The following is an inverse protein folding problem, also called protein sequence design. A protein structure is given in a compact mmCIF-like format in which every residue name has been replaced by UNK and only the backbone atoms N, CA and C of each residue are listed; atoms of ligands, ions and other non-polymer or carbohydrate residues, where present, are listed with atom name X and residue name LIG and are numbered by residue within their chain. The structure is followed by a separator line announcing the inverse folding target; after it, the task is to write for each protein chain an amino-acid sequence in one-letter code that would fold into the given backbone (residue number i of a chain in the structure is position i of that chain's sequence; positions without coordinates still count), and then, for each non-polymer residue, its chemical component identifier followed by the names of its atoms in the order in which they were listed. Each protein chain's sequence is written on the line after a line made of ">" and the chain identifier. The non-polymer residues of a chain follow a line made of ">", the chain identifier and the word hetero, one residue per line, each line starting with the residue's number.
data_IF_269196106240
#
_entry.id   IF_269196106240
#
_cell.length_a   1.000
_cell.length_b   1.000
_cell.length_c   1.000
_cell.angle_alpha   90.00
_cell.angle_beta   90.00
_cell.angle_gamma   90.00
#
_symmetry.space_group_name_H-M   'P 1'
#
loop_
_entity.id
_entity.type
_entity.pdbx_description
1 polymer ?
#
# COMPACT_ATOMS: atom_id res chain seq x y z
N UNK A 1 -6.16 -25.48 10.69
CA UNK A 1 -5.86 -25.20 9.36
C UNK A 1 -5.19 -24.15 8.77
N UNK A 2 -3.99 -24.71 7.91
CA UNK A 2 -2.40 -23.96 7.34
C UNK A 2 -3.03 -22.86 6.57
N UNK A 3 -2.85 -21.76 6.50
CA UNK A 3 -2.96 -21.24 4.52
C UNK A 3 -1.78 -20.98 4.42
N UNK A 4 -0.95 -20.57 3.54
CA UNK A 4 -0.08 -20.22 2.73
C UNK A 4 -0.17 -19.42 1.71
N UNK A 5 -0.19 -17.92 1.92
CA UNK A 5 -0.12 -16.82 1.21
C UNK A 5 0.70 -16.36 -0.17
N UNK A 6 0.23 -16.16 -0.94
CA UNK A 6 1.49 -15.60 -2.06
C UNK A 6 1.18 -14.07 -2.46
N UNK A 7 1.61 -13.09 -2.20
CA UNK A 7 1.76 -11.65 -2.37
C UNK A 7 2.76 -11.48 -4.05
N UNK A 8 2.24 -10.41 -4.96
CA UNK A 8 2.81 -10.37 -5.61
C UNK A 8 2.08 -9.30 -6.72
N UNK A 9 1.91 -8.13 -6.34
CA UNK A 9 0.92 -7.05 -7.24
C UNK A 9 1.90 -5.91 -7.53
N UNK A 10 2.99 -5.81 -7.45
CA UNK A 10 3.59 -4.41 -8.30
C UNK A 10 5.33 -4.81 -7.82
N UNK A 11 6.20 -3.86 -7.11
CA UNK A 11 7.51 -4.33 -6.36
C UNK A 11 8.31 -5.64 -5.52
N UNK A 12 6.85 -5.64 -5.11
CA UNK A 12 7.22 -6.65 -3.53
C UNK A 12 6.68 -7.86 -3.94
N UNK A 13 7.42 -8.68 -3.90
CA UNK A 13 6.95 -9.81 -3.78
C UNK A 13 7.07 -10.21 -2.36
N UNK A 14 5.89 -11.28 -1.65
CA UNK A 14 6.42 -11.87 -0.19
C UNK A 14 5.45 -12.93 -0.25
N UNK A 15 5.72 -14.52 0.65
CA UNK A 15 5.33 -15.23 1.25
C UNK A 15 4.66 -15.35 2.96
N UNK A 16 3.46 -15.44 3.13
CA UNK A 16 3.33 -15.58 4.46
C UNK A 16 2.17 -17.30 4.64
N UNK A 17 2.38 -17.04 6.11
CA UNK A 17 1.68 -18.95 6.35
C UNK A 17 1.08 -18.44 7.95
N UNK A 18 0.18 -18.24 7.87
CA UNK A 18 -0.64 -18.36 9.20
C UNK A 18 -2.16 -19.73 9.21
N UNK A 19 -2.12 -19.77 10.47
CA UNK A 19 -3.47 -20.34 11.07
C UNK A 19 -4.48 -19.76 10.82
N UNK A 20 -5.78 -20.89 11.49
CA UNK A 20 -7.27 -20.61 11.21
C UNK A 20 -7.28 -19.75 12.83
N UNK A 21 -6.35 -19.61 13.71
CA UNK A 21 -6.39 -18.81 15.15
C UNK A 21 -5.96 -16.72 14.63
N UNK A 22 -5.43 -17.33 13.15
CA UNK A 22 -4.92 -16.14 12.88
C UNK A 22 -3.35 -15.63 13.90
N UNK A 23 -2.81 -16.45 14.11
CA UNK A 23 -1.42 -16.52 14.15
C UNK A 23 -0.54 -16.48 13.10
N UNK A 24 0.28 -15.69 12.90
CA UNK A 24 1.09 -15.31 11.76
C UNK A 24 2.64 -16.15 11.81
N UNK A 25 2.34 -17.56 11.18
CA UNK A 25 3.69 -18.28 11.28
C UNK A 25 4.93 -18.10 10.45
N UNK A 26 4.66 -17.20 9.54
CA UNK A 26 5.63 -17.23 8.67
C UNK A 26 5.78 -15.99 8.16
N UNK A 27 6.77 -15.07 7.85
CA UNK A 27 6.39 -13.22 6.89
C UNK A 27 7.46 -13.34 5.84
N UNK A 28 8.16 -14.00 4.85
CA UNK A 28 8.99 -13.67 4.29
C UNK A 28 8.91 -12.76 3.05
N UNK A 29 9.69 -12.03 2.50
CA UNK A 29 9.55 -11.33 1.50
C UNK A 29 10.89 -10.44 0.88
N UNK A 30 10.68 -9.99 -0.35
CA UNK A 30 11.66 -9.59 -1.05
C UNK A 30 10.98 -8.25 -1.72
N UNK A 31 12.03 -7.52 -2.01
CA UNK A 31 11.69 -6.03 -3.00
C UNK A 31 12.54 -5.77 -3.84
N UNK A 32 12.08 -5.54 -5.35
CA UNK A 32 12.78 -5.28 -6.29
C UNK A 32 12.77 -3.11 -6.16
N UNK A 33 13.74 -3.52 -6.39
CA UNK A 33 14.70 -1.82 -6.09
C UNK A 33 15.04 -1.74 -7.44
N UNK A 34 14.54 -0.64 -8.40
CA UNK A 34 15.29 0.02 -9.62
C UNK A 34 16.29 0.55 -9.52
N UNK A 35 17.27 0.26 -10.54
CA UNK A 35 18.70 1.35 -10.56
C UNK A 35 18.21 2.65 -10.55
N UNK A 36 16.98 2.97 -11.74
CA UNK A 36 16.62 4.26 -12.29
C UNK A 36 15.00 4.09 -12.57
N UNK A 37 14.74 5.18 -12.67
CA UNK A 37 13.26 5.51 -12.92
C UNK A 37 12.27 5.00 -11.94
N UNK A 38 11.42 4.34 -12.58
CA UNK A 38 10.03 3.68 -11.96
C UNK A 38 9.80 2.33 -12.04
N UNK A 39 8.90 1.47 -11.14
CA UNK A 39 8.64 -0.09 -11.17
C UNK A 39 8.72 -0.31 -12.71
N UNK A 40 9.38 -0.90 -13.66
CA UNK A 40 8.80 -1.82 -15.19
C UNK A 40 8.39 -3.04 -14.65
N UNK A 41 6.95 -2.84 -15.28
CA UNK A 41 5.94 -4.27 -14.98
C UNK A 41 6.05 -5.46 -15.17
N UNK A 42 7.23 -5.85 -16.46
CA UNK A 42 8.09 -7.17 -17.36
C UNK A 42 9.02 -7.36 -15.82
N UNK A 43 9.99 -6.35 -15.51
CA UNK A 43 11.16 -6.63 -14.48
C UNK A 43 10.64 -6.86 -12.83
N UNK A 44 9.25 -6.46 -12.64
CA UNK A 44 8.60 -6.66 -11.21
C UNK A 44 7.84 -8.40 -11.28
N UNK A 45 8.21 -8.66 -12.77
CA UNK A 45 6.98 -10.23 -13.01
C UNK A 45 8.30 -11.54 -13.02
N UNK A 46 10.01 -10.60 -13.63
CA UNK A 46 10.63 -11.63 -13.40
C UNK A 46 11.29 -11.51 -12.37
N UNK A 47 11.35 -10.49 -11.51
CA UNK A 47 11.77 -10.82 -10.07
C UNK A 47 10.78 -11.63 -9.20
N UNK A 48 9.86 -11.53 -9.49
CA UNK A 48 8.62 -12.46 -8.24
C UNK A 48 8.63 -13.98 -9.56
N UNK A 49 8.76 -14.32 -10.62
CA UNK A 49 9.54 -15.72 -10.62
C UNK A 49 10.54 -16.17 -10.19
N UNK A 50 11.42 -15.39 -10.53
CA UNK A 50 12.75 -15.79 -9.00
C UNK A 50 12.64 -15.77 -8.01
N UNK A 51 12.09 -15.31 -7.09
CA UNK A 51 11.76 -15.03 -5.83
C UNK A 51 10.05 -15.75 -4.89
N UNK A 52 9.52 -15.96 -5.91
CA UNK A 52 8.61 -17.06 -5.01
C UNK A 52 8.74 -18.08 -5.07
N UNK A 53 9.50 -18.57 -5.14
CA UNK A 53 9.81 -20.66 -4.87
C UNK A 53 10.58 -20.20 -3.83
N UNK A 54 12.13 -19.31 -3.69
CA UNK A 54 12.76 -19.28 -2.71
C UNK A 54 11.81 -18.85 -1.12
N UNK A 55 10.95 -18.11 -1.79
CA UNK A 55 10.36 -17.18 -0.49
C UNK A 55 9.22 -18.58 0.17
N UNK A 56 8.84 -19.35 -0.92
CA UNK A 56 8.05 -20.50 -0.08
C UNK A 56 8.63 -20.96 0.97
N UNK A 57 10.22 -21.40 0.27
CA UNK A 57 11.00 -22.40 1.27
C UNK A 57 11.33 -21.81 2.61
N UNK A 58 11.53 -20.48 2.58
CA UNK A 58 12.18 -19.49 3.41
C UNK A 58 10.72 -19.36 4.50
N UNK A 59 9.91 -19.32 4.00
CA UNK A 59 8.35 -18.91 5.32
C UNK A 59 8.36 -20.84 5.48
N UNK A 60 8.43 -21.80 5.39
CA UNK A 60 8.08 -23.44 5.52
C UNK A 60 9.32 -23.24 7.00
N UNK A 61 10.50 -22.94 6.71
CA UNK A 61 11.44 -23.11 7.12
C UNK A 61 11.25 -22.11 8.53
N UNK A 62 10.85 -21.10 8.31
CA UNK A 62 10.76 -19.82 9.58
C UNK A 62 9.41 -20.75 10.57
N UNK A 63 8.37 -20.84 9.37
CA UNK A 63 7.27 -21.89 10.36
C UNK A 63 7.59 -23.01 10.97
N UNK A 64 8.66 -23.81 10.08
CA UNK A 64 8.89 -25.49 11.26
C UNK A 64 7.68 -26.25 10.62
N UNK A 65 7.48 -26.07 9.35
CA UNK A 65 6.16 -26.86 8.84
C UNK A 65 6.58 -27.53 7.35
N UNK A 66 6.11 -28.45 7.01
CA UNK A 66 6.31 -29.17 6.27
C UNK A 66 5.69 -29.20 4.59
N UNK A 67 5.74 -29.06 3.40
CA UNK A 67 4.92 -28.27 2.12
C UNK A 67 3.55 -29.33 2.22
N UNK A 68 3.42 -29.99 3.11
CA UNK A 68 2.55 -30.84 3.25
C UNK A 68 1.80 -30.99 4.08
N UNK A 69 1.72 -30.09 5.14
CA UNK A 69 1.42 -29.54 6.23
C UNK A 69 0.12 -28.43 6.03
N UNK A 70 0.22 -28.34 4.42
CA UNK A 70 -0.52 -26.75 3.82
C UNK A 70 -1.58 -27.42 3.64
N UNK A 71 -3.13 -26.42 4.25
CA UNK A 71 -4.49 -27.13 3.83
C UNK A 71 -4.91 -25.81 2.64
N UNK A 72 -4.46 -24.74 2.84
CA UNK A 72 -4.91 -23.46 1.69
C UNK A 72 -4.02 -22.70 0.76
N UNK A 73 -4.00 -22.78 -0.56
CA UNK A 73 -3.18 -21.58 -0.80
C UNK A 73 -4.33 -20.12 -1.04
N UNK A 74 -3.68 -18.98 -0.71
CA UNK A 74 -4.23 -18.12 -0.90
C UNK A 74 -3.52 -17.24 -1.92
N UNK A 75 -3.85 -16.13 -2.89
CA UNK A 75 -2.88 -15.13 -3.89
C UNK A 75 -3.78 -13.90 -3.82
N UNK A 76 -2.97 -12.58 -3.60
CA UNK A 76 -3.45 -11.49 -4.29
C UNK A 76 -3.91 -11.19 -5.97
N UNK A 77 -4.89 -11.22 -5.75
CA UNK A 77 -5.21 -11.29 -7.09
C UNK A 77 -5.34 -10.46 -8.06
N UNK A 78 -5.31 -9.31 -6.90
CA UNK A 78 -5.44 -7.49 -7.73
C UNK A 78 -5.90 -6.64 -6.50
N UNK A 79 -6.22 -5.51 -6.56
CA UNK A 79 -5.48 -4.73 -8.19
C UNK A 79 -3.78 -4.78 -7.80
N UNK A 80 -3.00 -4.64 -9.10
CA UNK A 80 -1.44 -4.36 -9.68
C UNK A 80 -1.18 -4.53 -10.63
N UNK A 81 0.27 -4.50 -11.17
CA UNK A 81 0.64 -4.85 -12.54
C UNK A 81 0.87 -6.42 -12.86
N UNK A 82 -0.01 -5.86 -14.09
CA UNK A 82 -0.46 -7.12 -15.18
C UNK A 82 0.23 -8.48 -14.85
N UNK A 83 1.46 -8.03 -15.73
CA UNK A 83 2.78 -9.23 -15.35
C UNK A 83 3.09 -9.61 -14.30
N UNK A 84 3.07 -9.15 -12.98
CA UNK A 84 3.25 -9.16 -12.00
C UNK A 84 2.19 -10.56 -11.49
N UNK A 85 0.83 -9.82 -11.50
CA UNK A 85 -0.43 -10.74 -11.06
C UNK A 85 -0.68 -11.49 -11.58
N UNK A 86 0.05 -12.14 -12.98
CA UNK A 86 0.21 -13.24 -13.77
C UNK A 86 1.16 -13.92 -13.44
N UNK A 87 1.85 -13.63 -12.56
CA UNK A 87 3.25 -14.84 -11.85
C UNK A 87 2.59 -15.67 -11.02
N UNK A 88 2.56 -14.37 -10.30
CA UNK A 88 2.12 -14.39 -8.34
C UNK A 88 0.43 -15.74 -8.64
N UNK A 89 -0.69 -15.15 -9.76
CA UNK A 89 -1.52 -16.01 -10.05
C UNK A 89 -1.36 -17.82 -10.18
N UNK A 90 -0.19 -17.86 -11.18
CA UNK A 90 0.07 -19.18 -11.73
C UNK A 90 0.95 -20.06 -11.01
N UNK A 91 2.15 -19.28 -9.80
CA UNK A 91 2.79 -20.14 -8.96
C UNK A 91 1.78 -20.42 -8.08
N UNK A 92 0.62 -19.81 -7.67
CA UNK A 92 -0.25 -19.97 -6.61
C UNK A 92 -1.18 -21.05 -6.86
N UNK A 93 -1.99 -21.34 -8.24
CA UNK A 93 -2.26 -22.68 -8.74
C UNK A 93 -1.15 -23.52 -9.08
N UNK A 94 0.05 -23.49 -9.22
CA UNK A 94 0.81 -24.71 -9.24
C UNK A 94 1.22 -25.38 -8.17
N UNK A 95 1.02 -24.50 -7.52
CA UNK A 95 1.20 -25.24 -5.99
C UNK A 95 -0.21 -25.43 -5.59
N UNK A 96 -1.25 -25.43 -5.65
CA UNK A 96 -2.39 -25.65 -5.45
C UNK A 96 -2.75 -26.76 -6.15
N UNK A 97 -2.18 -26.99 -7.02
CA UNK A 97 -2.87 -28.21 -7.95
C UNK A 97 -1.69 -29.26 -7.37
N UNK A 98 -0.27 -29.24 -6.74
CA UNK A 98 0.66 -29.76 -6.66
C UNK A 98 0.09 -30.57 -5.17
N UNK A 99 -0.28 -30.13 -4.30
CA UNK A 99 -0.98 -29.87 -3.44
C UNK A 99 -2.23 -30.67 -3.08
N UNK A 100 -2.93 -30.32 -4.20
CA UNK A 100 -4.19 -30.87 -4.55
C UNK A 100 -5.23 -30.34 -2.70
N UNK A 101 -5.02 -29.31 -2.82
CA UNK A 101 -5.96 -27.85 -1.96
C UNK A 101 -6.46 -27.17 -2.47
N UNK A 102 -7.42 -26.50 -1.87
CA UNK A 102 -8.44 -24.91 -2.50
C UNK A 102 -7.13 -24.30 -2.72
N UNK A 103 -7.91 -23.12 -3.27
CA UNK A 103 -7.19 -21.80 -3.97
C UNK A 103 -8.11 -20.66 -3.73
N UNK A 104 -7.66 -19.58 -3.05
CA UNK A 104 -8.42 -18.55 -2.96
C UNK A 104 -7.50 -17.23 -3.28
N UNK A 105 -8.26 -16.21 -4.42
CA UNK A 105 -8.23 -15.09 -5.06
C UNK A 105 -8.25 -13.60 -3.99
N UNK A 106 -7.61 -13.17 -3.58
CA UNK A 106 -7.87 -12.01 -2.10
C UNK A 106 -7.84 -10.86 -2.93
N UNK A 107 -8.29 -9.70 -2.78
CA UNK A 107 -8.34 -8.46 -3.23
C UNK A 107 -7.26 -7.99 -2.75
N UNK A 108 -5.82 -7.45 -3.28
CA UNK A 108 -5.02 -6.57 -2.02
C UNK A 108 -5.14 -5.79 -1.24
N UNK A 109 -5.99 -4.59 -1.59
CA UNK A 109 -6.41 -3.47 -0.35
C UNK A 109 -6.68 -4.04 0.41
N UNK A 110 -8.17 -5.34 0.69
CA UNK A 110 -8.43 -5.87 1.54
C UNK A 110 -7.69 -6.34 2.24
N UNK A 111 -6.43 -7.61 1.89
CA UNK A 111 -5.16 -8.10 2.57
C UNK A 111 -4.64 -7.11 3.45
N UNK A 112 -4.60 -5.85 2.99
CA UNK A 112 -3.94 -4.50 3.85
C UNK A 112 -5.04 -4.52 5.03
N UNK A 113 -6.49 -4.10 4.73
CA UNK A 113 -7.30 -3.84 5.66
C UNK A 113 -7.31 -4.94 7.02
N UNK A 114 -7.50 -6.20 6.29
CA UNK A 114 -7.55 -7.42 7.03
C UNK A 114 -6.50 -8.01 8.13
N UNK A 115 -5.14 -8.12 7.72
CA UNK A 115 -3.78 -7.94 8.40
C UNK A 115 -3.53 -7.00 9.27
N UNK A 116 -4.03 -5.39 8.86
CA UNK A 116 -4.35 -4.23 9.88
C UNK A 116 -5.08 -4.70 10.95
N UNK A 117 -6.25 -5.01 10.67
CA UNK A 117 -7.35 -5.66 12.04
C UNK A 117 -7.11 -6.84 12.44
N UNK A 118 -6.10 -7.35 12.23
CA UNK A 118 -5.41 -8.62 13.10
C UNK A 118 -4.49 -7.90 14.02
N UNK A 119 -3.60 -7.27 13.81
CA UNK A 119 -2.49 -6.58 14.48
C UNK A 119 -2.87 -5.79 14.63
N UNK A 120 -3.73 -4.66 15.08
CA UNK A 120 -4.09 -3.74 15.71
C UNK A 120 -5.23 -4.12 16.37
N UNK A 121 -6.01 -4.86 16.60
CA UNK A 121 -7.15 -4.75 17.17
C UNK A 121 -8.24 -4.55 16.97
N UNK A 122 -8.19 -4.00 15.73
CA UNK A 122 -9.57 -2.82 15.19
C UNK A 122 -10.35 -3.70 14.71
N UNK A 123 -11.81 -3.36 15.53
CA UNK A 123 -12.74 -4.33 14.91
C UNK A 123 -13.67 -3.93 13.86
N UNK A 124 -14.15 -2.89 13.94
CA UNK A 124 -15.21 -2.26 12.84
C UNK A 124 -14.40 -0.90 12.74
N UNK A 125 -12.99 -0.81 11.72
CA UNK A 125 -13.00 0.77 11.39
C UNK A 125 -13.03 1.08 10.34
N UNK A 126 -13.13 2.78 10.17
CA UNK A 126 -12.74 3.34 8.47
C UNK A 126 -11.51 3.00 8.49
N UNK A 127 -11.04 2.59 7.01
CA UNK A 127 -9.61 2.34 6.91
C UNK A 127 -9.08 3.32 5.90
N UNK A 128 -7.95 3.81 6.54
CA UNK A 128 -7.24 4.98 5.07
C UNK A 128 -6.55 3.91 4.35
N UNK A 129 -6.40 3.48 3.73
CA UNK A 129 -5.14 2.26 2.68
C UNK A 129 -4.80 3.73 1.92
N UNK A 130 -3.22 3.84 2.27
CA UNK A 130 -2.24 4.65 1.53
C UNK A 130 -1.13 3.94 1.01
N UNK A 131 -0.67 3.87 0.12
CA UNK A 131 0.23 3.12 -0.83
C UNK A 131 0.88 3.60 -2.39
N UNK A 132 1.86 3.53 -2.85
CA UNK A 132 2.84 3.87 -3.91
C UNK A 132 1.69 4.13 -5.03
N UNK A 133 0.57 2.66 -4.95
CA UNK A 133 -0.32 2.29 -6.01
C UNK A 133 -1.89 2.86 -6.16
N UNK A 134 -2.10 3.25 -4.55
CA UNK A 134 -3.75 2.93 -3.96
C UNK A 134 -3.36 4.29 -3.15
N UNK A 135 -5.00 4.45 -2.97
CA UNK A 135 -5.33 5.46 -1.84
C UNK A 135 -6.89 5.32 -1.92
N UNK A 136 -7.04 4.99 -0.95
CA UNK A 136 -8.61 4.71 -0.29
C UNK A 136 -9.32 4.62 0.73
N UNK A 137 -10.45 5.20 1.04
CA UNK A 137 -11.32 5.08 2.33
C UNK A 137 -11.95 4.08 2.15
N UNK A 138 -11.96 3.12 3.14
CA UNK A 138 -12.89 1.82 3.11
C UNK A 138 -13.23 1.27 4.12
N UNK A 139 -14.24 1.03 4.47
CA UNK A 139 -15.09 0.99 5.75
C UNK A 139 -15.80 -0.66 5.13
N UNK A 140 -16.27 -1.45 6.28
CA UNK A 140 -17.06 -2.60 6.13
C UNK A 140 -18.56 -2.11 6.19
N UNK A 141 -19.55 -1.98 5.25
CA UNK A 141 -20.72 -1.73 6.14
C UNK A 141 -21.93 -2.67 4.91
N UNK A 142 -22.92 -2.90 5.30
CA UNK A 142 -23.83 -3.89 4.87
C UNK A 142 -23.10 -4.87 4.20
N UNK A 143 -22.49 -6.19 5.33
CA UNK A 143 -21.75 -7.65 4.66
C UNK A 143 -20.96 -7.09 3.60
N UNK A 144 -20.69 -6.23 3.44
CA UNK A 144 -19.38 -6.27 2.14
C UNK A 144 -18.18 -4.76 2.95
N UNK A 145 -17.07 -4.89 2.19
CA UNK A 145 -16.07 -3.83 1.89
C UNK A 145 -16.98 -2.88 1.32
N UNK A 146 -16.87 -1.58 1.47
CA UNK A 146 -17.27 -0.33 0.51
C UNK A 146 -16.20 0.40 0.27
N UNK A 147 -15.94 1.49 -0.94
CA UNK A 147 -14.79 2.44 -0.54
C UNK A 147 -15.62 3.39 -0.94
N UNK A 148 -15.50 4.25 0.14
CA UNK A 148 -15.96 5.66 0.53
C UNK A 148 -15.73 6.72 0.10
N UNK A 149 -14.42 6.86 -0.69
CA UNK A 149 -13.46 7.79 -1.15
C UNK A 149 -12.38 7.24 -1.52
N UNK A 150 -11.74 7.94 -2.70
CA UNK A 150 -10.32 7.21 -3.48
C UNK A 150 -9.73 8.46 -4.11
N UNK A 151 -8.48 8.24 -4.93
CA UNK A 151 -8.02 9.23 -5.52
C UNK A 151 -8.37 8.68 -7.21
N UNK A 152 -8.76 9.86 -7.72
CA UNK A 152 -9.26 9.81 -8.84
C UNK A 152 -8.35 10.29 -10.28
N UNK A 153 -6.94 10.63 -9.74
CA UNK A 153 -5.89 10.41 -10.68
C UNK A 153 -4.37 9.33 -9.76
N UNK A 154 -3.72 10.18 -9.01
CA UNK A 154 -2.78 9.40 -9.22
C UNK A 154 -2.81 8.99 -7.10
N UNK A 155 -2.17 7.51 -6.91
CA UNK A 155 -1.52 7.66 -5.87
C UNK A 155 -0.89 8.24 -4.99
N UNK A 156 -1.33 8.33 -3.57
CA UNK A 156 -0.46 9.77 -2.72
C UNK A 156 0.81 9.09 -2.29
N UNK A 157 1.10 7.98 -2.34
CA UNK A 157 3.02 7.42 -2.48
C UNK A 157 3.31 7.75 -3.75
N UNK A 158 3.03 7.61 -4.61
CA UNK A 158 3.18 8.03 -6.07
C UNK A 158 3.14 9.42 -6.20
N UNK A 159 2.79 10.34 -6.12
CA UNK A 159 1.99 11.72 -5.94
C UNK A 159 3.91 11.80 -5.00
N UNK A 160 4.21 11.37 -4.06
CA UNK A 160 5.36 11.79 -3.11
C UNK A 160 6.59 11.20 -4.02
N UNK A 161 6.62 10.49 -4.52
CA UNK A 161 7.85 10.00 -5.30
C UNK A 161 8.05 9.85 -6.64
N UNK A 162 6.83 11.01 -7.31
CA UNK A 162 7.20 11.66 -8.59
C UNK A 162 7.84 13.15 -7.75
N UNK A 163 7.16 13.84 -7.07
CA UNK A 163 7.85 14.82 -6.74
C UNK A 163 9.15 15.17 -5.93
N UNK A 164 9.62 14.13 -5.41
CA UNK A 164 10.96 13.64 -5.01
C UNK A 164 11.61 13.52 -6.48
N UNK A 165 11.40 12.72 -7.35
CA UNK A 165 12.55 12.67 -8.13
C UNK A 165 12.46 13.61 -9.48
N UNK A 166 11.15 14.74 -9.30
CA UNK A 166 11.91 15.81 -10.22
C UNK A 166 12.10 17.05 -9.66
N UNK A 167 12.53 16.78 -8.03
CA UNK A 167 13.29 17.75 -7.07
C UNK A 167 14.52 17.01 -6.91
N UNK A 168 14.92 16.22 -7.17
CA UNK A 168 16.00 15.27 -7.28
C UNK A 168 16.68 14.56 -6.21
N UNK A 169 15.38 14.52 -5.51
CA UNK A 169 16.06 13.37 -4.25
C UNK A 169 15.74 11.71 -4.25
N UNK A 170 15.25 11.38 -5.30
CA UNK A 170 15.06 10.40 -5.98
C UNK A 170 14.04 9.33 -4.99
N UNK A 171 14.18 7.95 -5.14
CA UNK A 171 13.30 7.09 -4.62
C UNK A 171 13.80 6.30 -3.54
N UNK A 172 13.17 5.79 -2.11
CA UNK A 172 11.68 6.50 -1.89
C UNK A 172 11.39 7.98 -1.85
N UNK A 173 10.47 8.18 -2.02
CA UNK A 173 10.20 9.76 -2.18
C UNK A 173 9.69 9.95 -1.16
N UNK A 174 8.90 9.48 -0.08
CA UNK A 174 8.01 9.64 0.38
C UNK A 174 8.67 9.97 2.38
N UNK A 175 10.00 8.64 2.43
CA UNK A 175 10.62 9.22 3.22
C UNK A 175 11.38 10.57 3.29
N UNK A 176 11.98 11.08 2.41
CA UNK A 176 12.52 11.83 2.20
C UNK A 176 11.76 13.39 1.89
N UNK A 177 10.57 13.47 1.71
CA UNK A 177 9.54 14.59 1.90
C UNK A 177 9.40 14.61 2.92
N UNK A 178 9.38 13.76 3.85
CA UNK A 178 9.31 13.76 5.57
C UNK A 178 10.09 14.41 6.26
N UNK A 179 11.37 13.98 5.56
CA UNK A 179 12.45 14.87 6.32
C UNK A 179 12.79 15.92 5.92
N UNK A 180 12.59 16.50 4.73
CA UNK A 180 12.80 17.33 4.27
C UNK A 180 11.48 18.85 4.98
N UNK A 181 10.40 18.25 4.60
CA UNK A 181 9.81 18.74 5.81
C UNK A 181 9.51 19.42 7.14
N UNK A 182 10.06 18.28 7.91
CA UNK A 182 10.63 18.80 9.30
C UNK A 182 11.27 19.81 9.70
N UNK A 183 12.19 20.24 8.01
CA UNK A 183 13.23 21.85 8.45
C UNK A 183 12.29 23.08 7.26
N UNK A 184 10.62 22.89 7.84
CA UNK A 184 10.81 23.66 6.79
C UNK A 184 10.36 24.64 7.84
N UNK A 185 9.86 26.08 7.33
CA UNK A 185 9.84 27.38 7.93
C UNK A 185 8.70 28.33 7.53
N UNK A 186 8.23 28.00 6.08
CA UNK A 186 6.69 28.48 6.14
C UNK A 186 5.92 27.36 5.24
N UNK A 187 4.53 27.86 5.19
CA UNK A 187 3.64 26.70 4.67
C UNK A 187 3.43 27.48 3.38
N UNK A 188 3.14 26.88 2.45
CA UNK A 188 3.46 27.89 0.93
C UNK A 188 1.82 27.22 0.29
N UNK A 189 1.10 27.99 0.09
CA UNK A 189 -0.47 27.36 -0.73
C UNK A 189 -0.49 27.31 -1.40
N UNK A 190 -0.91 25.48 -1.78
CA UNK A 190 -1.34 24.51 -2.80
C UNK A 190 -2.56 24.32 -2.93
N UNK A 191 -3.02 23.95 -4.72
CA UNK A 191 -3.90 23.58 -4.67
C UNK A 191 -4.81 22.57 -3.50
N UNK A 192 -6.45 22.74 -3.35
CA UNK A 192 -7.14 21.71 -2.17
C UNK A 192 -8.17 21.25 -3.27
N UNK A 193 -7.61 19.73 -3.53
CA UNK A 193 -8.65 19.46 -5.06
C UNK A 193 -9.89 18.19 -3.94
N UNK A 194 -10.62 18.31 -2.99
CA UNK A 194 -11.93 17.22 -2.41
C UNK A 194 -12.78 17.39 -3.08
N UNK A 195 -13.48 16.92 -4.06
CA UNK A 195 -14.62 16.60 -4.74
C UNK A 195 -15.31 15.42 -3.84
N UNK A 196 -16.24 15.85 -2.86
CA UNK A 196 -17.33 15.14 -2.49
C UNK A 196 -16.43 13.96 -1.38
N UNK A 197 -16.33 13.16 -1.88
CA UNK A 197 -15.44 12.26 -0.82
C UNK A 197 -14.28 11.83 -1.54
N UNK A 198 -13.82 12.17 -2.52
CA UNK A 198 -12.58 11.85 -3.36
C UNK A 198 -11.52 12.69 -4.09
N UNK A 199 -10.56 13.01 -3.92
CA UNK A 199 -9.62 13.40 -4.12
C UNK A 199 -8.44 13.37 -4.82
N UNK A 200 -8.03 14.20 -5.99
CA UNK A 200 -6.95 14.72 -6.74
C UNK A 200 -5.90 15.25 -6.37
N UNK A 201 -4.39 14.42 -7.17
CA UNK A 201 -3.03 14.80 -6.11
C UNK A 201 -2.38 15.49 -7.49
N UNK A 202 -2.79 15.31 -8.93
CA UNK A 202 -1.78 15.49 -9.68
C UNK A 202 -1.86 17.16 -9.40
N UNK A 203 -3.15 17.52 -9.29
CA UNK A 203 -2.71 18.92 -9.47
C UNK A 203 -2.19 20.06 -8.13
N UNK A 204 -2.05 19.47 -7.11
CA UNK A 204 -0.90 19.50 -5.85
C UNK A 204 0.19 19.31 -6.26
N UNK A 205 0.66 17.97 -7.03
CA UNK A 205 1.86 17.69 -7.57
C UNK A 205 2.19 18.78 -8.74
N UNK A 206 1.93 19.35 -9.47
CA UNK A 206 2.12 19.85 -10.65
C UNK A 206 2.45 21.21 -9.70
N UNK A 207 2.17 21.79 -9.11
CA UNK A 207 1.79 23.01 -7.95
C UNK A 207 3.04 23.32 -7.33
N UNK A 208 3.26 21.85 -6.40
CA UNK A 208 4.71 22.01 -5.59
C UNK A 208 6.14 21.85 -6.35
N UNK A 209 5.68 20.96 -7.56
CA UNK A 209 6.82 21.29 -8.73
C UNK A 209 7.07 22.77 -8.78
N UNK A 210 6.27 23.15 -9.82
CA UNK A 210 6.33 24.67 -10.31
C UNK A 210 6.74 25.78 -8.97
N UNK A 211 6.43 25.50 -7.78
CA UNK A 211 6.76 26.26 -6.58
C UNK A 211 8.42 26.34 -6.15
N UNK A 212 8.94 25.13 -6.30
CA UNK A 212 10.19 24.37 -6.70
C UNK A 212 10.83 25.07 -7.74
N UNK A 213 10.86 25.03 -8.98
CA UNK A 213 11.33 25.67 -9.82
C UNK A 213 11.44 27.19 -9.83
N UNK A 214 10.59 27.92 -9.32
CA UNK A 214 9.92 29.14 -9.40
C UNK A 214 11.24 29.98 -8.17
N UNK A 215 11.66 28.93 -7.29
CA UNK A 215 12.80 29.59 -6.41
C UNK A 215 12.22 28.91 -5.04
N UNK A 216 11.23 28.29 -4.28
CA UNK A 216 11.03 28.90 -3.30
C UNK A 216 11.97 27.35 -2.47
N UNK A 217 12.39 27.62 -0.97
CA UNK A 217 12.98 26.77 -0.59
C UNK A 217 12.28 25.32 -0.63
N UNK A 218 13.44 23.84 -0.98
CA UNK A 218 12.74 22.59 -0.80
C UNK A 218 12.15 22.17 0.19
N UNK A 219 12.34 22.93 1.48
CA UNK A 219 11.83 22.31 2.88
C UNK A 219 10.60 22.95 2.87
N UNK A 220 10.50 23.89 2.56
CA UNK A 220 8.93 24.92 2.84
C UNK A 220 7.83 23.99 2.10
N UNK A 221 8.28 23.52 0.18
CA UNK A 221 7.72 22.93 -0.51
C UNK A 221 7.13 21.51 0.12
N UNK A 222 8.11 20.96 0.50
CA UNK A 222 8.13 19.39 1.21
C UNK A 222 6.44 19.29 2.07
N UNK A 223 7.21 20.16 3.27
CA UNK A 223 6.07 20.44 3.87
C UNK A 223 4.91 21.06 3.45
N UNK A 224 4.73 21.87 2.72
CA UNK A 224 3.48 22.11 2.13
C UNK A 224 2.26 21.29 0.88
N UNK A 225 3.22 20.90 0.56
CA UNK A 225 2.76 19.37 -0.53
C UNK A 225 1.99 18.52 0.41
N UNK A 226 2.98 17.67 1.67
CA UNK A 226 2.60 17.07 2.36
C UNK A 226 1.58 17.59 3.51
N UNK A 227 1.48 18.68 3.80
CA UNK A 227 0.43 19.02 4.74
C UNK A 227 -0.85 19.47 3.78
N UNK A 228 -0.92 19.63 2.71
CA UNK A 228 -1.78 20.10 2.15
C UNK A 228 -2.54 18.35 1.36
N UNK A 229 -1.77 18.03 0.99
CA UNK A 229 -2.08 16.59 0.60
C UNK A 229 -2.82 15.42 1.69
N UNK A 230 -1.84 15.67 2.92
CA UNK A 230 -2.77 14.93 4.23
C UNK A 230 -3.99 15.22 4.91
N UNK A 231 -4.03 16.70 4.81
CA UNK A 231 -5.37 17.23 5.47
C UNK A 231 -6.28 16.88 4.66
N UNK A 232 -6.45 16.50 2.85
CA UNK A 232 -6.96 15.90 2.37
C UNK A 232 -7.62 14.96 2.41
N UNK A 233 -6.83 13.93 2.72
CA UNK A 233 -7.10 12.42 2.97
C UNK A 233 -7.76 12.33 4.27
N UNK A 234 -6.92 12.89 5.92
CA UNK A 234 -8.04 13.36 6.74
C UNK A 234 -9.61 14.07 7.22
N UNK A 235 -9.61 14.73 5.70
CA UNK A 235 -11.18 15.37 5.88
C UNK A 235 -11.40 14.36 4.98
N UNK A 236 -11.60 13.45 4.00
CA UNK A 236 -12.34 12.49 3.79
C UNK A 236 -12.38 11.19 4.09
N UNK A 237 -11.70 11.15 5.61
CA UNK A 237 -11.55 9.98 6.22
C UNK A 237 -12.21 10.29 7.27
N UNK A 238 -12.38 11.54 7.85
CA UNK A 238 -13.88 12.02 8.81
C UNK A 238 -14.86 11.97 8.37
N UNK A 239 -15.17 12.50 7.16
CA UNK A 239 -16.12 12.38 6.68
C UNK A 239 -17.16 11.04 6.15
N UNK A 240 -16.13 10.45 5.95
CA UNK A 240 -16.44 8.64 5.95
C UNK A 240 -16.85 8.04 7.59
N UNK A 241 -16.11 8.15 8.73
CA UNK A 241 -16.47 8.33 9.59
C UNK A 241 -17.53 8.69 10.24
N UNK A 242 -17.97 10.05 9.90
CA UNK A 242 -18.94 10.64 9.78
C UNK A 242 -20.63 9.89 9.63
N UNK A 243 -19.99 9.40 8.06
CA UNK A 243 -21.30 9.10 7.11
C UNK A 243 -21.37 7.29 8.18
N UNK A 244 -20.78 6.78 8.34
CA UNK A 244 -21.05 5.26 8.74
C UNK A 244 -20.85 5.03 10.74
N UNK A 245 -20.88 6.33 10.79
CA UNK A 245 -20.84 6.53 12.61
C UNK A 245 -20.45 5.52 13.17
N UNK A 246 -18.74 5.01 12.43
CA UNK A 246 -17.77 4.00 13.06
C UNK A 246 -17.04 5.05 14.29
N UNK A 247 -16.41 4.24 14.95
CA UNK A 247 -15.36 4.78 16.13
C UNK A 247 -14.46 4.85 16.30
N UNK A 248 -13.43 3.93 15.26
CA UNK A 248 -12.37 3.63 14.93
C UNK A 248 -11.91 4.08 13.27
N UNK A 249 -10.63 4.72 13.37
CA UNK A 249 -9.73 5.02 12.21
C UNK A 249 -8.86 4.03 12.43
N UNK A 250 -8.04 3.23 10.82
CA UNK A 250 -7.52 2.78 10.75
C UNK A 250 -6.26 2.83 9.46
N UNK A 251 -4.73 3.19 10.30
CA UNK A 251 -3.95 3.44 9.04
C UNK A 251 -3.33 2.29 8.26
N UNK A 252 -3.60 2.02 7.18
CA UNK A 252 -2.53 0.81 6.36
C UNK A 252 -1.64 1.15 5.27
N UNK A 253 -0.78 0.39 4.55
CA UNK A 253 -0.34 1.15 3.18
C UNK A 253 1.29 1.74 3.94
N UNK A 254 2.20 1.57 2.66
CA UNK A 254 3.58 1.99 2.79
C UNK A 254 3.30 3.92 3.42
N UNK A 255 2.78 4.38 3.08
CA UNK A 255 2.76 5.82 3.66
C UNK A 255 1.93 6.43 5.22
N UNK A 256 1.42 5.53 5.72
CA UNK A 256 0.56 5.14 6.53
C UNK A 256 1.90 5.40 8.08
N UNK A 257 2.93 5.02 7.57
CA UNK A 257 4.21 4.83 8.39
C UNK A 257 4.76 6.75 8.42
N UNK A 258 4.21 7.30 7.72
CA UNK A 258 4.82 8.75 7.90
C UNK A 258 4.24 9.62 9.12
N UNK A 259 5.30 10.20 10.17
CA UNK A 259 4.35 10.57 11.07
C UNK A 259 4.11 11.61 11.59
N UNK A 260 3.59 12.48 10.52
CA UNK A 260 2.89 13.83 9.86
C UNK A 260 1.21 13.21 10.15
N UNK A 261 1.48 12.31 9.16
CA UNK A 261 -0.14 11.58 8.50
C UNK A 261 -0.74 11.43 9.90
N UNK A 262 0.43 10.29 10.76
CA UNK A 262 -0.12 9.86 12.17
C UNK A 262 -0.88 10.42 13.02
N UNK A 263 -0.08 11.92 13.32
CA UNK A 263 -0.71 13.12 14.04
C UNK A 263 -1.36 13.86 14.02
N UNK A 264 -1.95 13.94 12.62
CA UNK A 264 -3.19 14.26 12.04
C UNK A 264 -4.36 13.42 12.35
#
# INVERSE_FOLDING_TARGET
>A
MICIGIEGTAEKTGVGIVDDEGNILASCGKQLIPESGGIHPREAAEHHAASIVPLIKDALAESKLDIDDIDLVAFSRGPGLGPALRTTATAARSLAISLNVPIVGVNHCLGHVEIGKLTTGAEDPVSLYVSGGNTQVIAYESERYRVFGETLDIAMGNCLDQFAREVGLGHPGGPKVEEHAKNADEYIKLPYAVKGMDLSFSGVLTAAIRKYESGAPLDDVCYSLQETAFSMLVEVTERALAHTKKQEVMLCGGVAANSRLREM
#
